data_IF_925763027787
#
_entry.id   IF_925763027787
#
_cell.length_a   1.000
_cell.length_b   1.000
_cell.length_c   1.000
_cell.angle_alpha   90.00
_cell.angle_beta   90.00
_cell.angle_gamma   90.00
#
_symmetry.space_group_name_H-M   'P 1'
#
loop_
_entity.id
_entity.type
_entity.pdbx_description
1 polymer ?
#
# COMPACT_ATOMS: atom_id res chain seq x y z
N UNK A 1 -62.67 -22.97 11.91
CA UNK A 1 -63.12 -21.58 11.40
C UNK A 1 -64.11 -20.74 10.92
N UNK A 2 -64.88 -20.89 10.68
CA UNK A 2 -66.12 -20.78 9.81
C UNK A 2 -66.82 -19.81 11.65
N UNK A 3 -67.16 -20.42 12.61
CA UNK A 3 -67.72 -19.86 13.54
C UNK A 3 -67.22 -18.54 14.53
N UNK A 4 -65.89 -19.25 14.43
CA UNK A 4 -65.07 -17.98 15.25
C UNK A 4 -64.21 -16.97 13.92
N UNK A 5 -64.60 -17.11 12.93
CA UNK A 5 -63.98 -15.57 11.75
C UNK A 5 -65.86 -14.79 12.19
N UNK A 6 -66.62 -15.72 12.22
CA UNK A 6 -67.87 -14.65 11.67
C UNK A 6 -67.85 -13.85 13.55
N UNK A 7 -67.21 -14.63 14.26
CA UNK A 7 -67.07 -13.84 15.96
C UNK A 7 -66.16 -12.55 15.55
N UNK A 8 -65.61 -13.24 14.79
CA UNK A 8 -64.18 -11.30 14.60
C UNK A 8 -64.47 -10.88 13.61
N UNK A 9 -65.10 -11.25 12.49
CA UNK A 9 -66.22 -10.30 11.55
C UNK A 9 -67.45 -9.06 12.55
N UNK A 10 -67.95 -9.68 13.55
CA UNK A 10 -68.90 -9.23 14.02
C UNK A 10 -68.39 -8.52 15.27
N UNK A 11 -67.20 -8.45 14.97
CA UNK A 11 -66.40 -7.58 16.18
C UNK A 11 -66.68 -7.60 18.06
N UNK A 12 -66.99 -8.99 18.02
CA UNK A 12 -67.40 -9.39 19.23
C UNK A 12 -65.67 -9.55 20.04
N UNK A 13 -65.62 -9.51 21.33
CA UNK A 13 -64.44 -9.70 21.65
C UNK A 13 -63.42 -11.01 21.30
N UNK A 14 -62.66 -11.54 20.41
CA UNK A 14 -61.95 -12.76 20.45
C UNK A 14 -60.90 -12.30 20.55
N UNK A 15 -60.21 -13.33 21.47
CA UNK A 15 -58.63 -13.10 22.32
C UNK A 15 -58.06 -12.36 21.16
N UNK A 16 -56.81 -11.60 21.71
CA UNK A 16 -55.86 -11.41 20.58
C UNK A 16 -55.04 -13.12 20.25
N UNK A 17 -54.61 -13.57 20.70
CA UNK A 17 -54.27 -15.31 20.68
C UNK A 17 -54.92 -16.28 19.91
N UNK A 18 -56.48 -16.00 19.96
CA UNK A 18 -56.97 -16.91 19.06
C UNK A 18 -57.23 -15.96 17.49
N UNK A 19 -57.51 -14.65 17.57
CA UNK A 19 -57.46 -13.98 15.95
C UNK A 19 -56.18 -14.26 15.51
N UNK A 20 -54.90 -14.26 16.34
CA UNK A 20 -53.47 -14.79 15.41
C UNK A 20 -53.00 -16.36 15.58
N UNK A 21 -53.99 -17.35 15.99
CA UNK A 21 -54.08 -18.81 15.68
C UNK A 21 -54.64 -18.67 14.44
N UNK A 22 -55.92 -17.94 13.91
CA UNK A 22 -57.06 -18.03 13.03
C UNK A 22 -56.28 -17.43 12.05
N UNK A 23 -55.20 -16.17 11.69
CA UNK A 23 -54.76 -15.78 10.93
C UNK A 23 -53.32 -17.27 10.53
N UNK A 24 -53.00 -17.90 11.54
CA UNK A 24 -51.95 -18.68 11.18
C UNK A 24 -52.56 -20.10 10.41
N UNK A 25 -53.92 -20.31 10.96
CA UNK A 25 -54.64 -21.31 9.62
C UNK A 25 -54.75 -21.04 8.77
N UNK A 26 -55.22 -19.70 8.39
CA UNK A 26 -55.64 -18.87 7.33
C UNK A 26 -54.64 -19.24 5.90
N UNK A 27 -53.13 -19.32 6.86
CA UNK A 27 -52.03 -18.59 6.27
C UNK A 27 -51.69 -20.18 5.86
N UNK A 28 -51.96 -21.44 6.42
CA UNK A 28 -51.38 -22.73 6.20
C UNK A 28 -52.52 -23.56 5.06
N UNK A 29 -53.71 -22.85 5.10
CA UNK A 29 -54.71 -23.36 4.17
C UNK A 29 -54.72 -22.33 3.07
N UNK A 30 -53.65 -21.26 2.58
CA UNK A 30 -53.45 -20.48 1.62
C UNK A 30 -55.13 -19.61 1.23
N UNK A 31 -55.69 -19.40 2.34
CA UNK A 31 -57.13 -18.43 2.34
C UNK A 31 -56.88 -16.88 2.28
N UNK A 32 -56.68 -16.08 1.15
CA UNK A 32 -56.22 -14.91 1.12
C UNK A 32 -57.19 -14.10 1.50
N UNK A 33 -58.75 -14.56 1.42
CA UNK A 33 -59.96 -13.27 1.82
C UNK A 33 -59.82 -13.36 3.06
N UNK A 34 -59.57 -14.66 3.54
CA UNK A 34 -59.78 -15.11 5.36
C UNK A 34 -58.27 -14.31 6.10
N UNK A 35 -57.22 -14.39 5.23
CA UNK A 35 -56.36 -13.66 5.67
C UNK A 35 -56.32 -12.14 5.98
N UNK A 36 -56.71 -11.56 5.07
CA UNK A 36 -57.12 -10.10 4.56
C UNK A 36 -58.42 -9.44 6.02
N UNK A 37 -59.63 -10.56 5.68
CA UNK A 37 -60.58 -10.51 6.83
C UNK A 37 -59.58 -10.17 8.37
N UNK A 38 -59.55 -11.30 8.65
CA UNK A 38 -58.97 -11.21 10.02
C UNK A 38 -57.89 -10.43 10.28
N UNK A 39 -57.29 -9.88 9.54
CA UNK A 39 -56.17 -8.53 9.63
C UNK A 39 -56.95 -7.29 10.15
N UNK A 40 -57.79 -7.04 9.00
CA UNK A 40 -58.50 -6.06 9.14
C UNK A 40 -58.87 -5.59 9.95
N UNK A 41 -59.68 -6.63 10.88
CA UNK A 41 -60.30 -6.55 12.35
C UNK A 41 -59.32 -6.66 13.10
N UNK A 42 -57.97 -7.12 13.27
CA UNK A 42 -56.78 -7.32 14.39
C UNK A 42 -56.35 -5.75 13.96
N UNK A 43 -55.98 -4.96 12.94
CA UNK A 43 -55.66 -3.49 12.24
C UNK A 43 -56.96 -2.39 13.23
N UNK A 44 -58.30 -3.09 12.85
CA UNK A 44 -59.12 -1.72 13.86
C UNK A 44 -59.13 -1.78 15.48
N UNK A 45 -58.65 -2.93 16.13
CA UNK A 45 -58.58 -2.99 17.49
C UNK A 45 -56.89 -3.27 17.91
N UNK A 46 -56.19 -1.90 16.93
CA UNK A 46 -54.78 -1.56 17.72
C UNK A 46 -53.93 -2.49 17.57
N UNK A 47 -54.19 -3.75 17.98
CA UNK A 47 -53.05 -4.72 17.98
C UNK A 47 -52.01 -5.03 17.03
N UNK A 48 -50.86 -4.62 17.17
CA UNK A 48 -49.84 -4.89 16.64
C UNK A 48 -49.25 -6.51 16.77
N UNK A 49 -48.94 -7.20 15.59
CA UNK A 49 -48.23 -8.92 15.95
C UNK A 49 -47.40 -8.90 17.09
N UNK A 50 -48.39 -9.24 18.46
CA UNK A 50 -47.84 -9.41 19.44
C UNK A 50 -46.48 -10.15 19.75
N UNK A 51 -45.49 -10.65 18.86
CA UNK A 51 -44.25 -11.34 19.19
C UNK A 51 -44.66 -12.89 18.09
N UNK A 52 -45.89 -12.65 17.47
CA UNK A 52 -46.88 -13.63 16.31
C UNK A 52 -45.94 -13.59 15.19
N UNK A 53 -45.78 -12.16 14.55
CA UNK A 53 -45.49 -12.03 13.17
C UNK A 53 -44.31 -13.03 12.81
N UNK A 54 -43.13 -13.23 13.43
CA UNK A 54 -42.51 -14.52 13.10
C UNK A 54 -42.89 -15.46 12.69
N UNK A 55 -43.76 -16.26 13.00
CA UNK A 55 -44.26 -17.22 12.91
C UNK A 55 -45.09 -17.30 11.84
N UNK A 56 -46.02 -16.23 11.47
CA UNK A 56 -46.70 -16.00 10.47
C UNK A 56 -45.84 -15.63 9.22
N UNK A 57 -45.02 -14.86 9.14
CA UNK A 57 -43.68 -15.04 8.22
C UNK A 57 -43.37 -15.87 7.80
N UNK A 58 -42.89 -16.95 8.65
CA UNK A 58 -42.02 -18.50 8.26
C UNK A 58 -43.26 -18.97 7.63
N UNK A 59 -44.14 -19.34 7.71
CA UNK A 59 -45.54 -19.92 7.47
C UNK A 59 -45.82 -19.20 6.42
N UNK A 60 -46.11 -18.16 5.72
CA UNK A 60 -45.97 -17.62 4.52
C UNK A 60 -44.75 -17.97 3.71
N UNK A 61 -43.45 -18.02 4.32
CA UNK A 61 -42.34 -18.46 2.70
C UNK A 61 -42.62 -20.00 2.34
N UNK A 62 -43.62 -20.71 3.31
CA UNK A 62 -43.55 -22.36 3.21
C UNK A 62 -44.88 -22.20 1.77
N UNK A 63 -45.53 -21.08 2.00
CA UNK A 63 -46.83 -21.63 0.80
C UNK A 63 -45.79 -22.21 -0.80
N UNK A 64 -47.28 -22.52 -1.04
CA UNK A 64 -46.91 -23.44 -2.48
C UNK A 64 -47.00 -22.53 -3.50
N UNK A 65 -48.27 -21.79 -3.86
CA UNK A 65 -48.45 -20.40 -4.40
C UNK A 65 -47.46 -19.40 -4.10
N UNK A 66 -46.68 -19.18 -5.29
CA UNK A 66 -45.78 -18.06 -5.18
C UNK A 66 -46.59 -16.67 -5.13
N UNK A 67 -47.25 -16.65 -5.97
CA UNK A 67 -48.47 -15.01 -5.96
C UNK A 67 -49.24 -14.91 -4.47
N UNK A 68 -49.87 -16.27 -4.04
CA UNK A 68 -50.06 -16.26 -2.32
C UNK A 68 -48.89 -16.17 -1.42
N UNK A 69 -48.06 -16.21 -1.96
CA UNK A 69 -46.75 -16.23 -1.06
C UNK A 69 -46.64 -14.65 -0.80
N UNK A 70 -46.11 -13.95 -1.82
CA UNK A 70 -45.88 -12.45 -2.07
C UNK A 70 -46.78 -11.80 -1.27
N UNK A 71 -47.80 -11.93 -2.09
CA UNK A 71 -49.35 -11.67 -1.41
C UNK A 71 -49.56 -11.44 0.01
N UNK A 72 -49.51 -12.41 1.09
CA UNK A 72 -49.41 -12.38 2.72
C UNK A 72 -48.32 -11.84 2.71
N UNK A 73 -46.75 -12.39 2.56
CA UNK A 73 -45.30 -11.33 2.81
C UNK A 73 -45.82 -10.06 2.45
N UNK A 74 -46.37 -9.49 1.73
CA UNK A 74 -46.36 -7.76 1.32
C UNK A 74 -47.46 -7.42 2.71
N UNK A 75 -48.30 -8.20 3.05
CA UNK A 75 -49.34 -7.84 3.72
C UNK A 75 -48.61 -7.99 5.21
N UNK A 76 -48.14 -8.82 5.55
CA UNK A 76 -47.46 -9.44 7.19
C UNK A 76 -46.27 -8.14 7.27
N UNK A 77 -45.73 -7.81 5.88
CA UNK A 77 -44.71 -6.84 6.44
C UNK A 77 -45.39 -5.92 5.98
N UNK A 78 -46.23 -4.95 5.71
CA UNK A 78 -46.17 -3.82 5.95
C UNK A 78 -47.61 -3.79 6.99
N UNK A 79 -47.64 -4.71 7.77
CA UNK A 79 -49.03 -4.92 8.86
C UNK A 79 -47.97 -4.82 10.28
N UNK A 80 -46.74 -4.81 10.05
CA UNK A 80 -45.39 -4.40 10.94
C UNK A 80 -45.00 -6.00 11.08
N UNK A 81 -45.02 -6.89 10.57
CA UNK A 81 -44.09 -7.97 10.97
C UNK A 81 -43.07 -7.96 10.66
N UNK A 82 -42.17 -8.62 11.59
CA UNK A 82 -40.53 -8.64 11.44
C UNK A 82 -39.64 -9.05 10.35
N UNK A 83 -39.05 -8.40 9.53
CA UNK A 83 -38.56 -8.28 8.22
C UNK A 83 -36.80 -9.17 8.53
N UNK A 84 -36.55 -9.30 9.44
CA UNK A 84 -35.17 -9.94 9.55
C UNK A 84 -35.27 -10.89 10.00
N UNK A 85 -35.95 -12.01 9.76
CA UNK A 85 -35.64 -13.58 9.80
C UNK A 85 -35.02 -14.56 8.83
N UNK A 86 -34.18 -15.30 9.19
CA UNK A 86 -33.55 -16.33 8.45
C UNK A 86 -34.11 -16.54 7.24
N UNK A 87 -35.32 -16.81 7.45
CA UNK A 87 -36.03 -17.57 6.44
C UNK A 87 -36.88 -16.55 5.14
N UNK A 88 -36.63 -15.49 5.67
CA UNK A 88 -37.23 -14.28 4.56
C UNK A 88 -36.07 -13.94 3.97
N UNK A 89 -34.72 -13.85 4.55
CA UNK A 89 -33.18 -13.91 4.29
C UNK A 89 -32.64 -14.87 2.73
N UNK A 90 -33.31 -16.01 3.31
CA UNK A 90 -33.24 -17.54 1.81
C UNK A 90 -33.90 -17.50 1.04
N UNK A 91 -35.24 -16.63 1.00
CA UNK A 91 -36.62 -16.67 0.12
C UNK A 91 -35.96 -15.37 -0.75
N UNK A 92 -34.94 -14.56 0.13
CA UNK A 92 -34.61 -12.95 -1.12
C UNK A 92 -33.47 -13.83 -2.05
N UNK A 93 -32.63 -14.98 -1.19
CA UNK A 93 -31.56 -14.88 -1.96
C UNK A 93 -32.30 -16.25 -2.97
N UNK A 94 -32.81 -16.66 -2.73
CA UNK A 94 -33.66 -17.52 -4.11
C UNK A 94 -34.08 -16.70 -4.77
N UNK A 95 -34.89 -15.48 -4.78
CA UNK A 95 -35.82 -14.96 -5.66
C UNK A 95 -34.31 -13.80 -6.54
N UNK A 96 -33.43 -13.72 -5.76
CA UNK A 96 -32.32 -13.43 -6.78
C UNK A 96 -31.88 -14.31 -7.32
N UNK A 97 -31.56 -15.52 -6.99
CA UNK A 97 -31.05 -16.53 -8.12
C UNK A 97 -31.78 -16.76 -9.05
N UNK A 98 -32.88 -17.01 -8.92
CA UNK A 98 -34.10 -16.98 -9.91
C UNK A 98 -34.29 -15.57 -10.39
N UNK A 99 -33.58 -14.64 -10.46
CA UNK A 99 -33.94 -13.28 -11.35
C UNK A 99 -35.15 -12.97 -10.54
N UNK A 100 -35.88 -13.14 -9.98
CA UNK A 100 -37.39 -12.36 -9.80
C UNK A 100 -37.24 -10.79 -9.18
N UNK A 101 -37.17 -9.81 -10.10
CA UNK A 101 -36.46 -8.61 -9.35
C UNK A 101 -38.33 -8.13 -8.79
N UNK A 102 -39.00 -8.13 -9.17
CA UNK A 102 -40.15 -7.81 -8.61
C UNK A 102 -40.57 -8.11 -7.11
N UNK A 103 -40.15 -9.39 -6.89
CA UNK A 103 -40.20 -10.49 -5.55
C UNK A 103 -38.67 -9.48 -4.73
N UNK A 104 -37.68 -9.51 -4.97
CA UNK A 104 -36.58 -8.70 -4.51
C UNK A 104 -36.99 -7.35 -3.77
N UNK A 105 -37.05 -6.88 -4.86
CA UNK A 105 -37.55 -4.96 -4.45
C UNK A 105 -39.00 -5.33 -3.33
N UNK A 106 -39.83 -6.56 -3.55
CA UNK A 106 -40.92 -5.99 -2.65
C UNK A 106 -39.97 -6.77 -1.18
N UNK A 107 -39.56 -7.62 -1.01
CA UNK A 107 -38.35 -7.73 0.34
C UNK A 107 -37.69 -6.64 0.66
N UNK A 108 -37.03 -6.19 -0.22
CA UNK A 108 -36.02 -4.78 0.28
C UNK A 108 -37.01 -3.89 0.71
N UNK A 109 -37.64 -3.40 -0.09
CA UNK A 109 -38.90 -2.18 0.37
C UNK A 109 -39.61 -2.74 1.69
N UNK A 110 -39.93 -4.01 2.21
CA UNK A 110 -40.20 -4.41 3.65
C UNK A 110 -39.22 -4.54 4.10
N UNK A 111 -37.90 -4.52 4.36
CA UNK A 111 -37.01 -4.02 5.10
C UNK A 111 -36.21 -5.22 5.66
N UNK A 112 -36.31 -6.03 4.29
CA UNK A 112 -35.44 -7.33 4.53
C UNK A 112 -34.12 -7.08 4.52
N UNK A 113 -33.51 -7.62 5.50
CA UNK A 113 -31.47 -7.72 5.49
C UNK A 113 -30.90 -7.90 4.73
N UNK A 114 -30.45 -7.47 3.18
CA UNK A 114 -29.79 -8.03 2.35
C UNK A 114 -28.17 -8.44 2.15
N UNK A 115 -27.47 -7.98 3.76
CA UNK A 115 -26.53 -8.28 4.28
C UNK A 115 -25.39 -9.23 4.97
N UNK A 116 -27.07 -10.24 5.85
CA UNK A 116 -26.63 -10.88 6.79
C UNK A 116 -26.59 -12.02 7.20
N UNK A 117 -25.84 -12.66 7.32
CA UNK A 117 -25.28 -14.00 7.38
C UNK A 117 -25.00 -14.94 6.27
N UNK A 118 -25.18 -16.53 6.03
CA UNK A 118 -24.86 -16.99 5.17
C UNK A 118 -25.75 -16.58 3.54
N UNK A 119 -26.69 -16.38 4.02
CA UNK A 119 -27.60 -16.02 3.09
C UNK A 119 -27.70 -14.37 2.70
N UNK A 120 -26.07 -13.68 2.41
CA UNK A 120 -25.64 -12.28 1.84
C UNK A 120 -25.80 -12.63 0.40
N UNK A 121 -27.36 -12.01 -0.10
CA UNK A 121 -27.62 -11.50 -1.17
C UNK A 121 -26.91 -10.20 -1.93
N UNK A 122 -26.33 -9.71 -1.02
CA UNK A 122 -25.48 -8.12 -1.69
C UNK A 122 -24.31 -8.93 -2.19
N UNK A 123 -23.59 -9.72 -1.29
CA UNK A 123 -22.06 -10.45 -1.76
C UNK A 123 -22.27 -11.05 -3.13
N UNK A 124 -23.27 -12.09 -3.09
CA UNK A 124 -23.95 -12.81 -4.10
C UNK A 124 -24.06 -11.99 -5.71
N UNK A 125 -24.85 -10.67 -5.38
CA UNK A 125 -24.98 -10.32 -6.41
C UNK A 125 -23.67 -9.35 -7.04
N UNK A 126 -22.38 -9.19 -6.27
CA UNK A 126 -21.59 -8.63 -6.86
C UNK A 126 -20.24 -9.69 -7.59
N UNK A 127 -20.60 -10.48 -6.91
CA UNK A 127 -19.85 -11.94 -7.21
C UNK A 127 -20.10 -12.30 -8.81
N UNK A 128 -21.92 -12.21 -8.69
CA UNK A 128 -22.03 -12.39 -10.26
C UNK A 128 -22.16 -11.32 -11.11
N UNK A 129 -21.60 -10.09 -11.02
CA UNK A 129 -21.80 -8.62 -11.36
C UNK A 129 -23.08 -8.49 -11.91
N UNK A 130 -24.58 -9.38 -11.29
CA UNK A 130 -25.96 -9.02 -11.24
C UNK A 130 -26.04 -7.44 -11.28
N UNK A 131 -25.38 -6.43 -11.89
CA UNK A 131 -26.15 -4.97 -11.69
C UNK A 131 -27.53 -4.70 -11.46
N UNK A 132 -28.82 -5.50 -12.38
CA UNK A 132 -29.75 -5.01 -11.92
C UNK A 132 -30.71 -5.86 -10.47
N UNK A 133 -29.83 -6.84 -10.01
CA UNK A 133 -30.04 -6.93 -8.69
C UNK A 133 -29.50 -6.09 -7.87
N UNK A 134 -28.29 -5.99 -7.87
CA UNK A 134 -27.71 -4.72 -7.14
C UNK A 134 -28.19 -3.72 -6.95
N UNK A 135 -28.67 -2.48 -7.90
CA UNK A 135 -29.51 -1.81 -7.80
C UNK A 135 -30.88 -1.77 -7.00
N UNK A 136 -31.32 -2.53 -6.98
CA UNK A 136 -32.97 -3.19 -6.27
C UNK A 136 -32.39 -3.28 -4.81
N UNK A 137 -31.24 -3.27 -4.51
CA UNK A 137 -30.69 -4.43 -3.80
C UNK A 137 -30.09 -2.78 -2.27
N UNK A 138 -29.60 -1.60 -3.68
CA UNK A 138 -28.97 -0.30 -2.99
C UNK A 138 -29.93 0.55 -3.19
N UNK A 139 -31.56 0.23 -3.09
CA UNK A 139 -32.36 0.67 -2.81
C UNK A 139 -32.99 0.73 -1.14
N UNK A 140 -32.77 -0.64 -0.95
CA UNK A 140 -32.03 -0.67 0.86
C UNK A 140 -31.02 -0.22 1.46
N UNK A 141 -31.23 -0.23 2.86
CA UNK A 141 -30.51 0.24 3.86
C UNK A 141 -29.45 -0.81 3.59
N UNK A 142 -27.94 -0.37 3.79
CA UNK A 142 -26.83 -0.98 3.19
C UNK A 142 -25.78 -0.48 4.69
N UNK A 143 -25.72 -1.12 5.53
CA UNK A 143 -24.60 -0.64 6.37
C UNK A 143 -23.00 -0.26 5.82
N UNK A 144 -22.18 0.48 6.05
CA UNK A 144 -20.68 0.60 5.37
C UNK A 144 -19.97 -0.19 5.51
N UNK A 145 -20.04 -1.19 6.67
CA UNK A 145 -19.12 -2.68 7.03
C UNK A 145 -19.92 -3.48 6.04
N UNK A 146 -21.16 -3.49 5.71
CA UNK A 146 -21.52 -4.43 4.35
C UNK A 146 -20.98 -4.46 3.16
N UNK A 147 -21.05 -2.94 3.17
CA UNK A 147 -20.92 -2.27 1.53
C UNK A 147 -19.29 -3.05 1.39
N UNK A 148 -18.22 -2.50 2.16
CA UNK A 148 -16.93 -3.21 2.77
C UNK A 148 -16.54 -4.11 1.96
N UNK A 149 -17.37 -5.41 2.53
CA UNK A 149 -17.40 -6.59 2.24
C UNK A 149 -17.56 -6.76 0.86
N UNK A 150 -18.67 -6.20 0.42
CA UNK A 150 -19.20 -6.56 -0.54
C UNK A 150 -18.39 -6.05 -2.08
N UNK A 151 -17.56 -4.77 -2.07
CA UNK A 151 -16.52 -4.20 -2.92
C UNK A 151 -15.47 -5.43 -2.75
N UNK A 152 -15.11 -5.93 -1.26
CA UNK A 152 -13.82 -7.11 -1.62
C UNK A 152 -14.37 -8.42 -2.18
N UNK A 153 -15.55 -8.50 -2.32
CA UNK A 153 -16.02 -9.97 -3.48
C UNK A 153 -16.28 -9.68 -4.95
N UNK A 154 -15.60 -8.37 -5.25
CA UNK A 154 -15.71 -7.86 -6.73
C UNK A 154 -14.75 -8.88 -7.48
N UNK A 155 -15.12 -9.84 -8.57
CA UNK A 155 -14.53 -10.50 -9.17
C UNK A 155 -13.32 -10.00 -9.49
N UNK A 156 -11.98 -10.66 -9.42
CA UNK A 156 -11.05 -10.12 -10.25
C UNK A 156 -11.14 -10.02 -11.84
N UNK A 157 -11.76 -11.29 -12.34
CA UNK A 157 -12.00 -11.57 -13.64
C UNK A 157 -12.53 -10.44 -14.74
N UNK A 158 -13.28 -9.60 -13.40
CA UNK A 158 -14.43 -8.93 -14.47
C UNK A 158 -14.21 -7.39 -14.96
N UNK A 159 -14.31 -6.91 -16.06
CA UNK A 159 -14.25 -6.19 -16.89
C UNK A 159 -14.16 -4.65 -15.77
N UNK A 160 -13.62 -4.04 -16.46
CA UNK A 160 -12.52 -2.56 -15.59
C UNK A 160 -14.30 -1.80 -15.33
N UNK A 161 -14.99 -1.15 -16.50
CA UNK A 161 -16.49 -1.07 -16.34
C UNK A 161 -17.44 -1.42 -15.40
N UNK A 162 -17.44 -3.09 -15.32
CA UNK A 162 -17.75 -3.50 -14.29
C UNK A 162 -17.22 -3.26 -12.64
N UNK A 163 -15.98 -3.35 -12.81
CA UNK A 163 -15.40 -2.85 -11.39
C UNK A 163 -15.78 -1.33 -11.28
N UNK A 164 -15.57 -0.99 -12.22
CA UNK A 164 -16.15 1.04 -11.64
C UNK A 164 -17.10 0.92 -11.02
N UNK A 165 -18.55 0.38 -12.69
CA UNK A 165 -19.62 0.60 -11.74
C UNK A 165 -20.12 0.04 -10.12
N UNK A 166 -19.77 -1.54 -9.90
CA UNK A 166 -19.94 -2.16 -8.66
C UNK A 166 -19.15 -1.28 -7.23
N UNK A 167 -18.09 -1.12 -7.87
CA UNK A 167 -17.32 -0.12 -6.36
C UNK A 167 -17.78 1.33 -6.20
N UNK A 168 -18.07 1.96 -7.27
CA UNK A 168 -18.78 3.38 -7.45
C UNK A 168 -20.27 3.40 -6.75
N UNK A 169 -20.67 2.22 -7.12
CA UNK A 169 -22.17 1.97 -6.27
C UNK A 169 -21.89 1.69 -4.64
N UNK A 170 -21.45 0.49 -4.28
CA UNK A 170 -21.10 0.38 -2.88
C UNK A 170 -20.46 1.24 -2.32
N UNK A 171 -19.63 2.12 -2.70
CA UNK A 171 -18.87 3.29 -2.11
C UNK A 171 -20.28 4.33 -1.82
N UNK A 172 -20.83 5.04 -2.60
CA UNK A 172 -22.09 5.58 -2.66
C UNK A 172 -22.72 5.21 -0.92
N UNK A 173 -23.00 4.04 -0.67
CA UNK A 173 -23.33 3.23 0.90
C UNK A 173 -22.43 3.67 2.25
N UNK A 174 -21.31 4.06 1.52
CA UNK A 174 -20.12 4.24 2.79
C UNK A 174 -19.10 3.19 2.61
N UNK A 175 -18.79 2.01 1.78
CA UNK A 175 -17.24 1.37 1.85
C UNK A 175 -16.37 2.11 2.05
N UNK A 176 -16.12 1.49 3.18
CA UNK A 176 -14.21 2.19 3.71
C UNK A 176 -13.26 2.41 2.90
N UNK A 177 -12.43 3.23 2.73
CA UNK A 177 -11.53 3.59 2.17
C UNK A 177 -10.37 2.33 2.33
N UNK A 178 -9.74 2.15 3.78
CA UNK A 178 -9.60 0.92 3.62
C UNK A 178 -9.54 -0.57 3.36
N UNK A 179 -10.88 -0.57 2.99
CA UNK A 179 -10.77 -2.12 2.36
C UNK A 179 -10.58 -1.55 0.91
N UNK A 180 -10.48 -0.62 0.16
CA UNK A 180 -9.99 -0.40 -1.11
C UNK A 180 -8.49 -0.77 -1.46
N UNK A 181 -7.89 -0.99 -0.87
CA UNK A 181 -6.35 -0.95 -0.76
C UNK A 181 -5.94 -2.48 -1.32
N UNK A 182 -6.49 -3.61 -1.30
CA UNK A 182 -6.44 -5.13 -2.32
C UNK A 182 -7.06 -4.44 -4.12
N UNK A 183 -7.92 -3.56 -4.04
CA UNK A 183 -8.36 -4.10 -5.16
C UNK A 183 -7.63 -2.30 -5.81
N UNK A 184 -6.90 -1.66 -5.50
CA UNK A 184 -5.93 -0.43 -5.69
C UNK A 184 -4.97 -1.07 -6.39
N UNK A 185 -4.34 -1.78 -5.39
CA UNK A 185 -2.72 -2.85 -5.57
C UNK A 185 -3.15 -3.68 -7.28
N UNK A 186 -4.81 -4.39 -7.35
CA UNK A 186 -5.06 -5.12 -8.28
C UNK A 186 -5.25 -4.18 -9.72
N UNK A 187 -6.11 -2.81 -9.53
CA UNK A 187 -6.24 -2.19 -10.59
C UNK A 187 -4.90 -1.44 -11.16
N UNK A 188 -3.95 -1.65 -10.35
CA UNK A 188 -2.27 -0.90 -10.93
C UNK A 188 -1.74 -2.30 -11.41
N UNK A 189 -1.99 -3.66 -10.92
CA UNK A 189 -1.32 -4.41 -11.42
C UNK A 189 -1.89 -4.50 -12.71
N UNK A 190 -3.52 -4.32 -13.06
CA UNK A 190 -4.29 -4.60 -14.12
C UNK A 190 -4.06 -4.04 -15.47
N UNK A 191 -3.45 -3.09 -15.35
CA UNK A 191 -3.28 -1.56 -15.50
C UNK A 191 -4.50 -1.18 -16.05
N UNK A 192 -5.50 -0.79 -15.11
CA UNK A 192 -6.78 0.08 -15.28
C UNK A 192 -6.79 1.20 -14.57
N UNK A 193 -6.57 2.30 -15.70
CA UNK A 193 -6.12 3.70 -15.02
C UNK A 193 -7.44 4.20 -14.94
N UNK A 194 -8.71 4.15 -15.15
CA UNK A 194 -9.72 4.75 -14.46
C UNK A 194 -10.32 3.89 -13.29
N UNK A 195 -10.28 2.50 -13.58
CA UNK A 195 -10.34 2.20 -11.95
C UNK A 195 -9.76 2.42 -11.04
N UNK A 196 -8.41 2.63 -11.01
CA UNK A 196 -7.30 3.09 -10.46
C UNK A 196 -7.44 4.49 -10.00
N UNK A 197 -7.98 5.52 -11.16
CA UNK A 197 -7.82 7.19 -10.28
C UNK A 197 -9.84 7.02 -9.72
N UNK A 198 -10.42 6.13 -9.76
CA UNK A 198 -11.81 6.01 -8.83
C UNK A 198 -11.23 5.71 -7.50
N UNK A 199 -10.48 4.66 -7.21
CA UNK A 199 -9.92 4.22 -6.18
C UNK A 199 -9.19 5.57 -5.36
N UNK A 200 -8.74 6.24 -5.69
CA UNK A 200 -7.74 7.37 -4.86
C UNK A 200 -8.82 8.11 -4.64
N UNK A 201 -9.58 8.43 -5.63
CA UNK A 201 -10.83 9.69 -5.60
C UNK A 201 -11.64 9.02 -4.26
N UNK A 202 -11.49 7.85 -4.31
CA UNK A 202 -12.38 7.12 -2.73
C UNK A 202 -11.67 7.66 -1.94
N UNK A 203 -10.89 7.68 -2.08
CA UNK A 203 -9.88 7.66 -0.37
C UNK A 203 -8.65 6.03 -0.52
N UNK A 204 -8.59 5.42 -1.48
CA UNK A 204 -7.94 4.12 -1.03
C UNK A 204 -6.34 4.34 -0.81
N UNK A 205 -6.30 3.99 0.16
CA UNK A 205 -4.75 3.87 0.74
C UNK A 205 -3.62 3.57 0.01
N UNK A 206 -2.80 3.60 -0.40
CA UNK A 206 -1.53 3.16 -0.88
C UNK A 206 -0.49 2.28 0.21
N UNK A 207 -1.09 1.68 0.97
CA UNK A 207 -0.26 1.30 2.64
C UNK A 207 -0.78 -0.24 2.12
N UNK A 208 -1.71 -0.50 1.34
CA UNK A 208 -2.01 -2.24 1.68
C UNK A 208 -0.91 -2.52 0.60
N UNK A 209 -0.61 -4.03 1.80
CA UNK A 209 0.85 -4.94 1.44
C UNK A 209 0.33 -6.38 0.97
N UNK A 210 0.13 -6.86 0.14
CA UNK A 210 0.13 -8.12 -0.13
C UNK A 210 1.48 -9.43 1.03
N UNK A 211 2.54 -8.48 0.03
CA UNK A 211 3.60 -9.21 0.72
C UNK A 211 4.81 -8.45 0.74
N UNK A 212 6.20 -8.45 1.47
CA UNK A 212 6.99 -7.29 1.50
C UNK A 212 7.42 -7.03 -0.38
N UNK A 213 7.73 -5.75 -0.35
CA UNK A 213 7.29 -5.24 -2.14
C UNK A 213 6.23 -5.49 -2.65
N UNK A 214 4.64 -6.05 -2.11
CA UNK A 214 3.54 -6.18 -2.89
C UNK A 214 3.04 -4.98 -2.43
N UNK A 215 3.33 -4.05 -3.00
CA UNK A 215 2.08 -2.93 -3.12
C UNK A 215 1.85 -1.53 -4.01
N UNK A 216 0.80 -0.96 -4.10
CA UNK A 216 0.70 -0.50 -5.36
C UNK A 216 1.81 0.43 -5.56
N UNK A 217 2.29 1.57 -5.33
CA UNK A 217 3.50 2.23 -5.37
C UNK A 217 4.74 1.27 -5.72
N UNK A 218 4.99 0.07 -5.13
CA UNK A 218 5.92 -1.50 -5.87
C UNK A 218 5.67 -1.61 -7.56
N UNK A 219 4.55 -1.55 -7.62
CA UNK A 219 4.33 -1.85 -8.87
C UNK A 219 4.09 -1.17 -9.95
N UNK A 220 3.53 0.18 -9.79
CA UNK A 220 3.96 1.18 -10.88
C UNK A 220 5.62 1.66 -10.81
N UNK A 221 6.32 1.46 -9.59
CA UNK A 221 8.09 1.70 -10.31
C UNK A 221 8.60 0.65 -10.99
N UNK A 222 8.22 -0.42 -10.11
CA UNK A 222 8.74 -1.77 -11.49
C UNK A 222 8.20 -1.32 -13.05
N UNK A 223 7.25 -1.08 -13.22
CA UNK A 223 6.63 -0.64 -14.70
C UNK A 223 7.60 0.81 -14.93
N UNK A 224 7.84 1.54 -14.52
CA UNK A 224 8.59 2.28 -14.49
C UNK A 224 7.76 4.03 -15.18
N UNK A 225 6.29 3.16 -14.57
CA UNK A 225 4.81 4.29 -14.75
C UNK A 225 4.94 5.56 -13.56
N UNK A 226 5.58 6.71 -13.61
CA UNK A 226 5.98 7.85 -13.00
C UNK A 226 4.74 8.80 -13.35
N UNK A 227 3.90 8.55 -13.58
CA UNK A 227 2.68 9.31 -13.47
C UNK A 227 1.58 8.69 -12.80
N UNK A 228 1.58 7.49 -12.84
CA UNK A 228 0.89 6.83 -11.49
C UNK A 228 1.82 6.78 -10.53
N UNK A 229 3.04 6.88 -10.19
CA UNK A 229 3.67 7.02 -9.17
C UNK A 229 3.14 8.49 -8.64
N UNK A 230 3.44 9.35 -9.36
CA UNK A 230 2.74 11.05 -8.98
C UNK A 230 1.69 10.67 -7.92
N UNK A 231 0.19 10.19 -9.02
CA UNK A 231 -0.94 9.92 -7.89
C UNK A 231 -0.72 9.04 -7.17
N UNK A 232 -0.26 8.23 -6.81
CA UNK A 232 -0.05 7.20 -5.70
C UNK A 232 0.26 7.71 -4.98
N UNK A 233 1.47 8.77 -5.09
CA UNK A 233 2.00 9.61 -3.63
C UNK A 233 1.51 10.89 -3.31
N UNK A 234 0.73 11.28 -3.77
CA UNK A 234 -0.71 12.02 -3.74
C UNK A 234 -1.31 11.46 -2.17
N UNK A 235 -1.54 10.31 -2.27
CA UNK A 235 -2.21 9.54 -1.05
C UNK A 235 -1.72 9.67 0.26
N UNK A 236 -0.28 10.48 0.24
CA UNK A 236 0.57 10.68 1.01
C UNK A 236 0.84 9.31 1.88
N UNK A 237 1.58 8.28 1.00
CA UNK A 237 1.71 7.12 2.15
C UNK A 237 2.99 7.05 3.16
N UNK A 238 2.99 6.46 4.28
CA UNK A 238 4.12 6.55 5.24
C UNK A 238 5.70 6.16 4.33
N UNK A 239 6.59 6.66 4.91
CA UNK A 239 7.73 6.78 4.43
C UNK A 239 8.17 4.82 3.76
N UNK A 240 7.75 4.45 4.48
CA UNK A 240 8.10 2.65 4.30
C UNK A 240 7.87 2.29 2.49
N UNK A 241 6.31 2.54 2.40
CA UNK A 241 6.00 2.49 1.25
C UNK A 241 6.78 3.18 -0.23
N UNK A 242 7.23 4.58 -0.20
CA UNK A 242 8.17 5.08 -1.28
C UNK A 242 10.04 4.27 -0.62
N UNK A 243 10.31 3.93 0.50
CA UNK A 243 11.41 3.95 0.38
C UNK A 243 11.45 1.87 -0.37
N UNK A 244 10.71 1.21 0.06
CA UNK A 244 10.37 0.00 -1.02
C UNK A 244 10.54 0.65 -2.11
N UNK A 245 9.77 1.41 -2.92
CA UNK A 245 9.71 1.40 -4.27
C UNK A 245 10.70 1.77 -5.01
N UNK A 246 11.99 2.94 -4.03
CA UNK A 246 13.12 3.31 -5.10
C UNK A 246 13.94 2.48 -5.40
N UNK A 247 13.83 1.49 -4.96
CA UNK A 247 15.28 0.58 -5.90
C UNK A 247 14.33 -0.06 -7.06
N UNK A 248 13.29 -0.15 -6.86
CA UNK A 248 12.10 -0.40 -7.89
C UNK A 248 12.19 0.38 -8.98
N UNK A 249 12.20 1.50 -8.83
CA UNK A 249 12.00 2.83 -9.75
C UNK A 249 13.20 3.01 -10.65
N UNK A 250 14.32 2.62 -9.44
CA UNK A 250 15.87 2.58 -10.41
C UNK A 250 15.74 1.21 -11.10
N UNK A 251 15.20 0.33 -11.01
CA UNK A 251 15.64 -0.69 -12.06
C UNK A 251 14.45 -0.62 -13.24
N UNK A 252 13.10 -0.43 -12.72
CA UNK A 252 12.53 -0.58 -13.86
C UNK A 252 12.44 1.00 -15.09
N UNK A 253 13.37 1.97 -14.53
CA UNK A 253 14.15 3.29 -15.45
C UNK A 253 15.38 3.03 -15.81
N UNK A 254 15.99 2.04 -15.70
CA UNK A 254 17.89 2.31 -15.34
C UNK A 254 17.82 2.17 -16.83
N UNK A 255 17.20 2.87 -17.81
CA UNK A 255 17.79 3.41 -19.39
C UNK A 255 18.64 4.22 -19.45
N UNK A 256 19.28 4.57 -19.69
CA UNK A 256 19.86 5.72 -20.19
C UNK A 256 19.44 6.82 -21.01
N UNK A 257 18.31 6.35 -22.16
CA UNK A 257 16.86 7.04 -22.50
C UNK A 257 15.79 7.65 -21.44
N UNK A 258 15.71 6.95 -20.37
CA UNK A 258 14.81 7.48 -19.47
C UNK A 258 15.25 8.14 -18.38
N UNK A 259 16.48 8.92 -18.08
CA UNK A 259 17.21 10.02 -16.88
C UNK A 259 16.50 10.88 -16.35
N UNK A 260 16.04 11.53 -17.24
CA UNK A 260 14.67 12.25 -16.64
C UNK A 260 13.25 12.26 -16.24
N UNK A 261 12.63 10.79 -16.83
CA UNK A 261 11.67 10.04 -15.98
C UNK A 261 12.73 9.06 -14.37
N UNK A 262 13.48 8.77 -14.58
CA UNK A 262 14.65 8.22 -13.21
C UNK A 262 14.53 9.47 -12.21
N UNK A 263 14.75 10.43 -12.66
CA UNK A 263 15.32 11.55 -11.81
C UNK A 263 13.89 11.84 -11.04
N UNK A 264 13.03 12.36 -12.18
CA UNK A 264 11.55 12.93 -11.74
C UNK A 264 10.86 11.76 -10.59
N UNK A 265 10.74 10.39 -11.34
CA UNK A 265 10.46 9.24 -9.89
C UNK A 265 11.21 8.89 -8.70
N UNK A 266 12.29 9.54 -8.26
CA UNK A 266 13.35 9.29 -7.13
C UNK A 266 13.24 10.48 -6.54
N UNK A 267 13.32 11.61 -6.76
CA UNK A 267 12.58 12.93 -6.51
C UNK A 267 11.36 12.77 -6.03
N UNK A 268 10.26 12.29 -6.49
CA UNK A 268 9.08 12.34 -5.67
C UNK A 268 8.97 10.86 -4.80
N UNK A 269 10.03 10.03 -4.73
CA UNK A 269 9.63 9.32 -3.61
C UNK A 269 10.34 9.61 -2.32
N UNK A 270 11.59 10.13 -2.88
CA UNK A 270 12.51 11.08 -1.76
C UNK A 270 11.50 12.44 -1.26
N UNK A 271 11.16 12.71 -1.56
CA UNK A 271 10.26 13.72 -0.97
C UNK A 271 8.92 13.14 -0.48
N UNK A 272 8.23 11.79 -0.45
CA UNK A 272 8.09 11.11 0.36
C UNK A 272 8.15 10.66 1.26
N UNK A 273 9.68 10.88 1.73
CA UNK A 273 10.10 10.34 3.14
C UNK A 273 10.74 9.27 2.67
N UNK A 274 11.03 8.45 1.63
CA UNK A 274 12.18 7.02 1.14
C UNK A 274 13.47 7.19 2.21
N UNK A 275 13.93 6.38 2.96
CA UNK A 275 15.27 6.50 3.62
C UNK A 275 15.49 5.07 3.83
N UNK A 276 17.13 5.19 4.58
CA UNK A 276 17.23 4.02 5.29
C UNK A 276 18.42 3.00 3.71
N UNK A 277 18.17 1.54 4.32
CA UNK A 277 19.44 0.74 3.27
C UNK A 277 18.33 1.01 1.75
N UNK A 278 17.18 1.39 1.84
CA UNK A 278 16.76 1.38 0.44
C UNK A 278 17.62 2.38 -0.81
N UNK A 279 17.78 3.40 -0.03
CA UNK A 279 18.99 4.73 -0.40
C UNK A 279 19.80 3.97 -0.98
N UNK A 280 20.64 3.33 0.04
CA UNK A 280 22.47 2.46 0.33
C UNK A 280 22.10 1.72 -1.27
N UNK A 281 21.04 1.05 -1.11
CA UNK A 281 21.38 -0.14 -2.46
C UNK A 281 20.83 0.79 -4.18
N UNK A 282 20.13 1.79 -4.06
CA UNK A 282 19.77 2.85 -5.37
C UNK A 282 21.25 3.33 -5.48
N UNK A 283 22.10 3.91 -4.81
CA UNK A 283 22.84 4.72 -4.92
C UNK A 283 24.38 3.32 -5.61
N UNK A 284 24.25 2.42 -4.95
CA UNK A 284 25.05 1.00 -5.40
C UNK A 284 24.97 0.70 -6.78
N UNK A 285 24.09 0.71 -6.95
CA UNK A 285 23.09 0.43 -8.20
C UNK A 285 23.11 1.51 -9.14
N UNK A 286 23.42 2.76 -8.82
CA UNK A 286 23.60 3.87 -9.58
C UNK A 286 24.81 4.36 -10.06
N UNK A 287 25.78 3.77 -9.17
CA UNK A 287 27.17 4.17 -9.34
C UNK A 287 27.61 3.47 -10.50
N UNK A 288 27.03 2.27 -11.14
CA UNK A 288 27.04 1.77 -12.90
C UNK A 288 26.52 2.33 -14.16
N UNK A 289 25.83 3.51 -13.41
CA UNK A 289 24.59 4.10 -14.12
C UNK A 289 25.22 5.06 -15.09
N UNK A 290 25.21 5.27 -16.67
CA UNK A 290 26.23 6.95 -17.32
C UNK A 290 25.39 8.08 -16.83
N UNK A 291 24.48 8.09 -16.50
CA UNK A 291 23.50 9.70 -15.38
C UNK A 291 24.17 9.38 -14.24
N UNK A 292 24.92 8.84 -13.69
CA UNK A 292 25.03 8.63 -12.14
C UNK A 292 25.78 10.03 -11.64
N UNK A 293 25.99 10.70 -12.01
CA UNK A 293 26.19 12.47 -10.95
C UNK A 293 25.34 12.38 -11.21
N UNK A 294 23.87 12.83 -12.12
CA UNK A 294 22.74 13.39 -11.66
C UNK A 294 21.96 12.72 -10.62
N UNK A 295 22.16 11.34 -10.58
CA UNK A 295 21.30 10.31 -9.65
C UNK A 295 21.67 10.44 -8.10
N UNK A 296 23.31 10.60 -8.44
CA UNK A 296 23.53 10.46 -6.96
C UNK A 296 23.85 12.00 -6.04
N UNK A 297 23.67 13.43 -7.27
CA UNK A 297 23.62 14.54 -6.55
C UNK A 297 21.84 14.61 -6.12
N UNK A 298 21.04 13.69 -6.53
CA UNK A 298 19.55 13.65 -6.10
C UNK A 298 19.19 12.84 -4.52
N UNK A 299 20.24 11.74 -4.95
CA UNK A 299 19.97 10.44 -3.71
C UNK A 299 20.51 11.08 -2.44
N UNK A 300 21.60 11.34 -2.53
CA UNK A 300 23.21 11.65 -1.55
C UNK A 300 22.60 12.84 -0.33
N UNK A 301 22.19 13.93 -1.06
CA UNK A 301 21.68 15.03 -0.29
C UNK A 301 19.73 14.53 0.68
N UNK A 302 19.69 13.60 0.31
CA UNK A 302 17.87 12.95 0.91
C UNK A 302 18.36 12.30 1.72
N UNK A 303 19.82 11.82 1.76
CA UNK A 303 19.98 10.39 2.90
C UNK A 303 21.21 10.19 3.10
N UNK A 304 21.88 9.97 4.11
CA UNK A 304 23.20 9.47 4.77
C UNK A 304 23.19 8.05 4.37
N UNK A 305 24.30 7.92 3.22
CA UNK A 305 24.93 6.75 2.82
C UNK A 305 25.68 5.83 4.30
N UNK A 306 24.84 4.73 5.28
CA UNK A 306 25.58 4.19 6.44
C UNK A 306 26.04 2.65 5.75
N UNK A 307 25.95 1.97 5.45
CA UNK A 307 25.82 0.61 5.67
C UNK A 307 26.44 0.20 4.22
N UNK A 308 26.56 0.74 3.27
CA UNK A 308 27.52 0.78 2.20
C UNK A 308 28.46 1.85 1.58
N UNK A 309 28.45 3.04 2.32
CA UNK A 309 29.74 4.05 2.12
C UNK A 309 31.31 3.64 1.51
N UNK A 310 31.24 2.40 2.54
CA UNK A 310 32.74 1.53 2.44
C UNK A 310 32.74 1.11 0.69
N UNK A 311 32.05 0.37 0.24
CA UNK A 311 31.64 -0.23 -0.89
C UNK A 311 31.38 0.81 -2.34
N UNK A 312 30.42 1.84 -1.96
CA UNK A 312 31.04 3.12 -2.63
C UNK A 312 31.80 3.69 -3.23
N UNK A 313 32.70 4.51 -1.81
CA UNK A 313 34.09 4.32 -2.27
C UNK A 313 35.10 3.80 -3.34
N UNK A 314 34.70 2.40 -2.48
CA UNK A 314 36.00 1.80 -3.83
C UNK A 314 35.74 1.76 -4.64
N UNK A 315 34.42 1.64 -5.24
CA UNK A 315 33.77 1.43 -6.79
C UNK A 315 34.45 2.57 -7.12
N UNK A 316 34.46 4.12 -6.58
CA UNK A 316 34.31 5.25 -7.13
C UNK A 316 36.24 5.29 -7.51
N UNK A 317 37.00 5.24 -6.49
CA UNK A 317 38.38 5.07 -6.40
C UNK A 317 38.47 4.36 -7.87
N UNK A 318 38.49 3.23 -8.25
CA UNK A 318 38.83 2.30 -9.10
C UNK A 318 38.40 2.52 -10.53
N UNK A 319 37.70 4.08 -10.46
CA UNK A 319 37.02 4.43 -11.69
C UNK A 319 38.27 5.86 -11.53
N UNK A 320 38.51 6.26 -13.12
CA UNK A 320 39.06 7.31 -13.72
C UNK A 320 38.26 8.73 -13.51
N UNK A 321 38.54 9.69 -13.31
CA UNK A 321 37.89 11.05 -13.68
C UNK A 321 36.38 11.31 -12.17
N UNK A 322 36.50 10.28 -11.55
CA UNK A 322 35.75 10.37 -10.37
C UNK A 322 35.66 11.43 -8.93
N UNK A 323 36.72 12.30 -9.37
CA UNK A 323 36.85 13.21 -7.64
C UNK A 323 36.06 13.81 -7.22
N UNK A 324 34.80 14.55 -8.41
CA UNK A 324 33.77 15.40 -7.71
C UNK A 324 32.64 14.25 -7.02
N UNK A 325 32.57 12.88 -8.14
CA UNK A 325 31.56 11.96 -6.95
C UNK A 325 32.17 11.34 -5.62
N UNK A 326 33.37 11.27 -5.57
CA UNK A 326 33.84 10.78 -4.11
C UNK A 326 33.74 11.56 -3.29
N UNK A 327 34.17 13.48 -3.61
CA UNK A 327 33.41 13.87 -2.69
C UNK A 327 32.42 14.31 -2.26
N UNK A 328 31.29 14.39 -3.07
CA UNK A 328 29.88 13.90 -3.30
C UNK A 328 29.69 12.99 -1.80
N UNK A 329 30.76 11.59 -2.56
CA UNK A 329 29.62 10.53 -1.56
C UNK A 329 30.12 10.32 -0.14
N UNK A 330 31.61 11.10 0.15
CA UNK A 330 31.93 11.33 1.56
C UNK A 330 31.35 12.51 2.40
N UNK A 331 30.80 13.14 1.26
CA UNK A 331 29.91 14.91 2.14
C UNK A 331 28.78 14.20 2.42
N UNK A 332 28.26 12.63 2.09
CA UNK A 332 27.11 12.73 2.28
C UNK A 332 26.93 11.13 3.28
N UNK A 333 28.27 10.65 3.79
CA UNK A 333 28.20 8.99 3.88
C UNK A 333 28.84 9.30 5.30
N UNK A 334 28.17 8.08 6.11
CA UNK A 334 29.08 8.00 7.30
C UNK A 334 30.56 6.99 7.23
N UNK A 335 31.48 7.54 6.46
CA UNK A 335 32.87 6.86 6.17
C UNK A 335 33.23 6.09 7.54
N UNK A 336 33.99 5.19 7.32
CA UNK A 336 35.07 5.18 8.55
C UNK A 336 36.61 5.41 8.59
N UNK A 337 37.49 5.84 9.37
CA UNK A 337 38.52 5.49 9.69
C UNK A 337 39.18 4.50 8.26
N UNK A 338 38.98 3.10 8.97
CA UNK A 338 38.83 1.85 8.25
C UNK A 338 39.27 1.84 6.33
N UNK A 339 37.86 2.57 6.30
CA UNK A 339 37.29 2.31 4.71
C UNK A 339 38.29 3.76 4.57
N UNK A 340 38.44 4.91 5.13
CA UNK A 340 39.33 5.78 4.28
C UNK A 340 40.61 5.31 3.58
N UNK A 341 41.41 4.84 5.36
CA UNK A 341 42.76 3.84 5.76
C UNK A 341 42.57 3.40 4.40
N UNK A 342 42.09 1.97 4.21
CA UNK A 342 42.18 1.52 3.02
C UNK A 342 41.71 1.85 1.28
N UNK A 343 41.27 2.74 1.62
CA UNK A 343 40.79 3.68 0.27
C UNK A 343 42.08 3.87 -0.15
N UNK A 344 42.54 5.21 0.36
CA UNK A 344 44.03 6.11 0.34
C UNK A 344 45.13 4.92 0.48
N UNK A 345 45.11 3.55 1.01
CA UNK A 345 46.36 2.47 0.36
C UNK A 345 46.20 2.03 -1.02
N UNK A 346 44.54 1.57 -1.29
CA UNK A 346 44.88 1.64 -2.70
C UNK A 346 45.19 2.81 -3.46
N UNK A 347 44.65 3.99 -3.11
CA UNK A 347 44.90 5.23 -4.16
C UNK A 347 46.45 5.12 -4.22
N UNK A 348 46.97 4.94 -3.29
CA UNK A 348 48.77 5.18 -3.06
C UNK A 348 49.59 4.15 -3.44
N UNK A 349 48.76 2.83 -3.25
CA UNK A 349 50.01 1.51 -3.80
C UNK A 349 49.16 0.63 -4.62
N UNK A 350 48.31 0.62 -5.06
CA UNK A 350 47.85 -0.38 -5.82
C UNK A 350 48.52 -0.02 -7.58
N UNK A 351 48.55 1.15 -8.25
CA UNK A 351 49.78 1.49 -8.89
C UNK A 351 50.03 2.65 -8.85
N UNK A 352 51.24 2.62 -8.62
CA UNK A 352 52.32 3.72 -8.58
C UNK A 352 52.58 4.66 -9.79
N UNK A 353 51.97 3.96 -11.12
CA UNK A 353 52.52 4.73 -12.01
C UNK A 353 50.87 5.52 -12.61
N UNK A 354 49.84 5.18 -11.96
CA UNK A 354 48.77 5.96 -11.67
C UNK A 354 48.08 7.13 -10.72
N UNK A 355 48.93 7.46 -9.84
CA UNK A 355 48.70 8.17 -8.75
C UNK A 355 47.96 9.28 -9.05
N UNK A 356 46.36 9.26 -8.38
CA UNK A 356 45.38 9.91 -8.62
C UNK A 356 45.34 11.16 -7.40
N UNK A 357 46.19 12.34 -7.57
CA UNK A 357 46.12 13.01 -6.55
C UNK A 357 45.11 13.72 -5.93
N UNK A 358 44.24 14.00 -7.10
CA UNK A 358 42.91 14.52 -6.26
C UNK A 358 42.17 14.04 -5.45
N UNK A 359 41.87 12.45 -6.19
CA UNK A 359 41.29 11.31 -4.94
C UNK A 359 42.19 11.30 -3.76
N UNK A 360 43.75 11.30 -3.82
CA UNK A 360 44.27 11.18 -2.63
C UNK A 360 43.77 12.85 -1.43
N UNK A 361 43.61 13.64 -2.46
CA UNK A 361 43.12 14.78 -1.68
C UNK A 361 42.18 14.62 -0.76
N UNK A 362 41.24 14.45 -1.70
CA UNK A 362 39.32 14.22 -1.29
C UNK A 362 39.47 13.39 -0.07
N UNK A 363 40.22 11.85 -0.10
CA UNK A 363 40.22 11.12 0.76
C UNK A 363 40.99 11.69 2.55
N UNK A 364 42.16 12.55 1.79
CA UNK A 364 43.22 12.80 3.46
C UNK A 364 42.21 14.39 3.49
N UNK A 365 41.59 15.15 3.03
CA UNK A 365 40.79 16.17 3.52
C UNK A 365 39.36 15.38 4.10
N UNK A 366 38.94 14.22 3.54
CA UNK A 366 37.73 13.81 4.76
C UNK A 366 38.01 13.27 5.73
N UNK A 367 39.67 12.93 6.20
CA UNK A 367 40.20 11.88 6.80
C UNK A 367 40.44 12.97 8.20
N UNK A 368 40.91 13.99 7.98
CA UNK A 368 40.86 15.41 8.25
C UNK A 368 39.51 16.06 8.85
N UNK A 369 38.73 16.11 8.36
CA UNK A 369 37.37 16.65 8.36
C UNK A 369 36.74 15.91 9.41
N UNK A 370 36.41 14.24 9.39
CA UNK A 370 36.22 13.29 10.47
C UNK A 370 36.90 13.26 11.57
N UNK A 371 38.35 13.90 11.40
CA UNK A 371 39.32 13.40 12.97
C UNK A 371 40.36 12.19 13.03
N UNK A 372 40.36 11.47 11.98
CA UNK A 372 40.46 9.82 11.89
C UNK A 372 42.18 10.22 11.43
N UNK A 373 43.14 10.69 12.10
CA UNK A 373 44.20 11.13 12.53
C UNK A 373 44.93 9.86 12.64
N UNK A 374 44.78 8.82 13.11
CA UNK A 374 45.08 7.53 13.10
C UNK A 374 45.21 6.63 11.77
N UNK A 375 44.57 7.06 10.98
CA UNK A 375 44.27 6.17 9.89
C UNK A 375 45.44 6.80 8.61
N UNK A 376 45.89 8.44 9.04
CA UNK A 376 46.59 9.48 7.85
C UNK A 376 48.09 8.47 8.84
N UNK A 377 47.99 8.55 10.30
CA UNK A 377 49.33 8.68 10.95
C UNK A 377 50.01 6.48 10.81
N UNK A 378 49.11 5.50 10.27
CA UNK A 378 49.66 4.56 10.05
C UNK A 378 50.43 4.76 8.50
N UNK A 379 49.80 5.46 7.25
CA UNK A 379 49.86 5.59 6.28
C UNK A 379 50.95 6.30 5.92
N UNK A 380 51.97 7.20 7.15
CA UNK A 380 53.20 8.00 7.14
C UNK A 380 54.29 6.65 7.20
N UNK A 381 53.68 5.45 7.58
CA UNK A 381 54.81 4.52 8.41
C UNK A 381 55.10 3.26 7.55
N UNK A 382 54.02 3.34 6.35
CA UNK A 382 53.77 2.41 5.42
C UNK A 382 54.93 1.92 4.95
N UNK A 383 55.36 0.44 4.39
CA UNK A 383 56.70 0.38 3.94
C UNK A 383 56.53 0.45 2.19
N UNK A 384 55.77 0.55 1.60
CA UNK A 384 55.32 0.62 0.42
C UNK A 384 54.97 1.93 0.16
N UNK A 385 55.49 2.98 1.04
CA UNK A 385 55.46 4.33 0.56
C UNK A 385 57.00 4.42 0.30
N UNK A 386 57.76 3.95 0.61
CA UNK A 386 59.42 4.16 0.61
C UNK A 386 59.98 3.82 -0.58
N UNK A 387 59.00 2.89 -0.99
CA UNK A 387 59.28 2.22 -2.57
C UNK A 387 58.41 3.17 -3.61
N UNK A 388 58.02 3.89 -3.44
CA UNK A 388 56.54 5.09 -4.19
C UNK A 388 57.80 5.86 -5.14
N UNK A 389 57.19 6.08 -6.47
CA UNK A 389 58.22 7.32 -6.97
C UNK A 389 57.83 8.56 -6.72
N UNK A 390 56.75 8.94 -5.82
CA UNK A 390 56.25 10.13 -5.25
C UNK A 390 55.99 9.58 -3.69
N UNK A 391 56.82 9.26 -3.11
CA UNK A 391 57.14 9.20 -1.56
C UNK A 391 56.58 10.29 -0.72
N UNK A 392 57.46 11.48 -1.46
CA UNK A 392 57.89 12.93 -0.76
C UNK A 392 56.16 13.62 -1.06
N UNK A 393 56.01 13.56 -2.12
CA UNK A 393 54.28 14.09 -2.32
C UNK A 393 53.07 13.32 -1.16
N UNK A 394 53.35 12.40 -1.43
CA UNK A 394 52.17 11.26 -0.70
C UNK A 394 52.40 12.01 1.26
N UNK A 395 53.85 12.10 1.59
CA UNK A 395 54.15 12.44 2.80
C UNK A 395 53.63 13.64 2.97
N UNK A 396 53.96 14.64 1.99
CA UNK A 396 53.26 16.13 2.37
C UNK A 396 51.98 16.39 2.68
N UNK A 397 51.11 15.55 1.55
CA UNK A 397 49.77 15.43 1.53
C UNK A 397 49.18 15.39 2.93
N UNK A 398 49.86 13.85 3.45
CA UNK A 398 49.32 13.43 5.00
C UNK A 398 49.43 14.39 5.74
N UNK A 399 51.00 14.95 5.89
CA UNK A 399 51.40 15.81 7.28
C UNK A 399 50.23 17.36 7.09
N UNK A 400 49.94 17.77 5.77
CA UNK A 400 49.10 18.97 5.38
C UNK A 400 47.69 18.82 6.04
N UNK A 401 47.65 17.74 5.78
CA UNK A 401 46.12 16.91 6.09
C UNK A 401 45.78 16.62 7.70
N UNK A 402 46.91 16.75 8.57
CA UNK A 402 47.16 16.60 9.80
C UNK A 402 47.62 15.40 10.19
N UNK A 403 48.25 14.57 9.62
CA UNK A 403 49.21 13.71 10.48
C UNK A 403 50.31 14.11 11.42
N UNK A 404 50.70 13.19 12.17
CA UNK A 404 52.00 13.38 12.85
C UNK A 404 52.94 12.76 12.79
N UNK A 405 54.05 14.02 12.24
CA UNK A 405 55.56 13.74 12.08
C UNK A 405 55.77 13.05 12.83
N UNK A 406 55.88 12.63 14.14
CA UNK A 406 56.17 11.82 15.46
C UNK A 406 55.44 10.55 15.19
N UNK A 407 54.99 10.27 14.64
CA UNK A 407 54.33 8.74 14.66
C UNK A 407 55.27 7.54 13.97
N UNK A 408 55.03 6.85 14.99
CA UNK A 408 56.24 5.45 14.56
C UNK A 408 57.71 5.58 14.51
N UNK A 409 58.06 6.18 15.75
CA UNK A 409 59.71 6.87 16.19
C UNK A 409 60.23 7.64 14.85
N UNK A 410 59.36 8.42 14.85
CA UNK A 410 59.98 9.76 13.81
C UNK A 410 59.82 9.09 12.23
N UNK A 411 59.79 7.80 12.26
CA UNK A 411 59.88 7.45 10.50
C UNK A 411 59.84 8.10 9.21
N UNK A 412 59.18 9.06 9.35
CA UNK A 412 59.55 10.15 8.00
C UNK A 412 60.90 11.13 8.31
N UNK A 413 60.51 11.51 9.72
CA UNK A 413 61.64 12.07 9.77
C UNK A 413 63.51 11.76 9.39
N UNK A 414 63.15 10.07 10.21
CA UNK A 414 64.33 9.38 9.93
C UNK A 414 64.49 8.79 8.36
N UNK A 415 63.56 8.39 7.78
CA UNK A 415 63.90 7.98 6.19
C UNK A 415 64.57 9.74 5.55
N UNK A 416 64.20 10.60 5.40
CA UNK A 416 63.94 11.70 4.96
C UNK A 416 65.93 11.92 5.82
N UNK A 417 66.20 11.60 7.24
CA UNK A 417 67.58 11.95 7.31
C UNK A 417 68.51 11.24 6.71
N UNK A 418 68.26 9.81 6.53
CA UNK A 418 69.12 9.01 6.16
C UNK A 418 69.26 8.61 4.35
N UNK A 419 67.88 9.27 3.90
CA UNK A 419 68.62 9.81 2.34
C UNK A 419 69.37 10.80 2.02
N UNK A 420 69.60 11.29 2.98
CA UNK A 420 71.17 12.43 2.34
C UNK A 420 70.51 13.42 2.14
N UNK A 421 69.11 14.34 1.71
CA UNK A 421 68.47 15.37 1.40
C UNK A 421 68.23 16.44 2.80
N UNK A 422 69.41 17.24 3.04
CA UNK A 422 69.37 18.13 4.22
C UNK A 422 67.68 19.32 3.97
N UNK A 423 67.63 19.64 2.32
CA UNK A 423 66.64 20.32 2.42
C UNK A 423 64.80 20.01 2.56
N UNK A 424 65.04 18.75 2.14
CA UNK A 424 63.83 17.59 2.76
C UNK A 424 63.68 17.74 4.59
N UNK A 425 65.08 17.60 5.32
CA UNK A 425 64.34 17.57 6.53
C UNK A 425 63.85 18.86 7.30
N UNK A 426 64.96 20.38 6.15
CA UNK A 426 64.53 21.24 6.88
C UNK A 426 63.05 21.60 6.73
N UNK A 427 62.37 21.51 5.56
CA UNK A 427 61.10 21.47 5.54
C UNK A 427 59.89 20.38 6.03
N UNK A 428 60.32 19.26 6.48
CA UNK A 428 59.67 18.81 7.98
C UNK A 428 59.24 19.11 8.88
N UNK A 429 60.67 20.22 9.05
CA UNK A 429 60.94 20.69 10.32
C UNK A 429 60.01 21.93 11.15
N UNK A 430 59.31 22.68 9.93
CA UNK A 430 58.60 24.30 9.73
C UNK A 430 57.38 24.03 9.96
#
# INVERSE_FOLDING_TARGET
MTQALSLLLANVDVSAKEAYELLLTAIRVERLKAMAAISAAMNQQHRPFQGGGLRATKLAVRMKSHLNRYKTLAFLLSAGATADTPELRDQLLLDAKCGRLSHVQLLIKAGVPSHKAEANVLQWAVEILNSNILDVLLEGHIPPDAASRAVASVPMAASEADKIRFVSALAQKGASSETLGPLLLRAVQDAHPRLTDLLLQLGATSEYRLDDSQNALCAAAKRGDVALMEKLCRANPTALVPSEALPLAFDGLASPSRLNDLLRALEILIVQGACGTAIDDTVLKALGHPGREKILATLLPAGILSSTAGQAVDFVIRQSGTESLLMLICDNATVTGETIQRALEHVFYSNPEVYDEKKASVLSGTANRHGYRDALDQLLVNPARDTHPKANQIADLLLADGANINFGDSHVLVAAATSADPSRVAELLR
#
